data_IF_206914120927
#
_entry.id   IF_206914120927
#
_cell.length_a   1.000
_cell.length_b   1.000
_cell.length_c   1.000
_cell.angle_alpha   90.00
_cell.angle_beta   90.00
_cell.angle_gamma   90.00
#
_symmetry.space_group_name_H-M   'P 1'
#
loop_
_entity.id
_entity.type
_entity.pdbx_description
1 polymer ?
#
# COMPACT_ATOMS: atom_id res chain seq x y z
N UNK A 1 31.04 -29.72 15.10
CA UNK A 1 30.17 -30.33 14.53
C UNK A 1 28.75 -29.28 14.40
N UNK A 2 28.88 -28.15 13.71
CA UNK A 2 27.33 -27.43 13.37
C UNK A 2 27.59 -26.08 13.13
N UNK A 3 28.96 -25.54 12.35
CA UNK A 3 29.12 -24.24 11.52
C UNK A 3 28.56 -24.19 9.90
N UNK A 4 28.54 -25.47 9.74
CA UNK A 4 28.25 -26.21 7.94
C UNK A 4 26.84 -26.17 8.23
N UNK A 5 26.12 -26.52 8.42
CA UNK A 5 24.19 -26.29 8.52
C UNK A 5 23.98 -25.11 8.68
N UNK A 6 24.87 -24.23 9.35
CA UNK A 6 24.02 -22.63 9.92
C UNK A 6 24.36 -21.81 8.62
N UNK A 7 25.65 -21.75 8.00
CA UNK A 7 25.77 -21.10 6.71
C UNK A 7 24.41 -22.22 6.04
N UNK A 8 24.57 -22.74 5.26
CA UNK A 8 23.79 -23.35 4.22
C UNK A 8 22.53 -22.99 4.76
N UNK A 9 21.67 -22.36 6.15
CA UNK A 9 20.18 -22.02 6.60
C UNK A 9 20.32 -20.56 6.04
N UNK A 10 21.61 -20.26 6.29
CA UNK A 10 21.45 -18.62 6.29
C UNK A 10 21.48 -18.31 4.79
N UNK A 11 22.00 -18.68 3.61
CA UNK A 11 22.05 -18.59 2.35
C UNK A 11 20.80 -19.38 2.08
N UNK A 12 19.82 -19.92 2.25
CA UNK A 12 18.78 -20.54 2.38
C UNK A 12 17.64 -19.78 2.34
N UNK A 13 17.72 -19.09 3.43
CA UNK A 13 17.14 -17.59 4.05
C UNK A 13 17.18 -16.45 3.27
N UNK A 14 18.61 -15.96 3.09
CA UNK A 14 19.05 -14.80 2.07
C UNK A 14 18.26 -15.08 0.12
N UNK A 15 18.76 -16.55 -0.31
CA UNK A 15 18.01 -16.58 -1.39
C UNK A 15 16.27 -16.92 -0.99
N UNK A 16 15.47 -16.97 -0.43
CA UNK A 16 14.17 -16.97 -0.07
C UNK A 16 13.55 -15.67 0.09
N UNK A 17 14.54 -14.54 0.49
CA UNK A 17 14.06 -13.45 0.90
C UNK A 17 14.55 -12.48 -0.11
N UNK A 18 15.34 -13.05 -1.18
CA UNK A 18 15.61 -12.34 -2.62
C UNK A 18 14.81 -12.46 -3.70
N UNK A 19 14.37 -13.65 -3.54
CA UNK A 19 12.60 -14.12 -4.76
C UNK A 19 11.65 -13.72 -4.02
N UNK A 20 11.43 -13.30 -2.94
CA UNK A 20 9.91 -12.89 -2.05
C UNK A 20 10.52 -11.22 -2.42
N UNK A 21 11.59 -10.32 -2.68
CA UNK A 21 11.89 -8.84 -2.81
C UNK A 21 11.47 -8.58 -3.99
N UNK A 22 11.76 -9.84 -5.58
CA UNK A 22 11.76 -9.73 -6.97
C UNK A 22 10.40 -9.58 -6.97
N UNK A 23 9.83 -9.91 -6.33
CA UNK A 23 7.85 -10.43 -6.77
C UNK A 23 7.39 -9.46 -7.67
N UNK A 24 6.58 -9.85 -8.67
CA UNK A 24 6.40 -8.38 -9.40
C UNK A 24 4.64 -7.40 -8.82
N UNK A 25 4.24 -8.11 -7.66
CA UNK A 25 3.42 -7.19 -6.66
C UNK A 25 4.12 -6.42 -5.90
N UNK A 26 5.14 -6.74 -5.33
CA UNK A 26 5.92 -5.60 -4.69
C UNK A 26 7.05 -4.75 -5.42
N UNK A 27 7.25 -4.51 -6.37
CA UNK A 27 7.61 -3.90 -7.56
C UNK A 27 9.14 -4.24 -8.21
N UNK A 28 9.63 -3.09 -8.99
CA UNK A 28 10.48 -3.80 -10.24
C UNK A 28 12.00 -3.54 -9.92
N UNK A 29 12.00 -2.68 -8.57
CA UNK A 29 13.70 -3.00 -8.38
C UNK A 29 14.04 -3.55 -6.68
N UNK A 30 14.35 -4.24 -6.43
CA UNK A 30 15.07 -5.15 -5.42
C UNK A 30 15.29 -3.94 -4.27
N UNK A 31 16.26 -3.27 -4.80
CA UNK A 31 16.38 -2.51 -3.65
C UNK A 31 16.09 -1.39 -3.19
N UNK A 32 14.69 -0.77 -4.02
CA UNK A 32 13.65 0.20 -3.71
C UNK A 32 12.74 -0.28 -3.09
N UNK A 33 12.63 -1.81 -3.58
CA UNK A 33 11.16 -2.44 -2.20
C UNK A 33 12.23 -2.87 -0.89
N UNK A 34 13.24 -2.82 -0.94
CA UNK A 34 13.93 -3.44 0.28
C UNK A 34 14.11 -2.12 0.98
N UNK A 35 14.41 -0.81 0.93
CA UNK A 35 14.63 0.30 1.25
C UNK A 35 12.95 0.90 1.47
N UNK A 36 12.13 0.89 1.00
CA UNK A 36 10.72 0.82 0.99
C UNK A 36 10.39 -0.51 2.63
N UNK A 37 10.89 -1.61 2.79
CA UNK A 37 10.68 -2.63 3.95
C UNK A 37 11.33 -2.24 5.02
N UNK A 38 12.32 -1.66 5.20
CA UNK A 38 13.41 -1.25 6.15
C UNK A 38 12.72 -0.07 6.59
N UNK A 39 12.38 0.87 5.91
CA UNK A 39 11.44 2.27 6.24
C UNK A 39 10.22 1.65 7.20
N UNK A 40 9.50 0.97 6.95
CA UNK A 40 8.47 0.14 7.51
C UNK A 40 8.41 -0.53 8.35
N UNK A 41 9.47 -1.24 8.15
CA UNK A 41 10.20 -1.91 9.65
C UNK A 41 10.77 -0.55 10.43
N UNK A 42 11.09 0.35 10.05
CA UNK A 42 11.71 1.39 11.24
C UNK A 42 10.70 2.59 11.98
N UNK A 43 9.44 2.19 11.15
CA UNK A 43 8.18 2.87 11.09
C UNK A 43 7.37 2.25 12.57
N UNK A 44 7.54 0.43 12.35
CA UNK A 44 7.09 -0.25 13.32
C UNK A 44 7.49 -0.15 14.85
N UNK A 45 8.90 -0.08 14.62
CA UNK A 45 9.97 -0.41 15.51
C UNK A 45 9.77 1.55 16.44
N UNK A 46 10.06 2.49 15.88
CA UNK A 46 9.53 3.49 16.49
C UNK A 46 8.12 3.54 16.85
N UNK A 47 6.94 3.22 16.54
CA UNK A 47 6.06 2.64 16.71
C UNK A 47 5.67 1.96 18.23
N UNK A 48 6.15 0.68 18.33
CA UNK A 48 6.68 0.15 19.84
C UNK A 48 7.35 0.84 20.44
N UNK A 49 8.44 1.43 20.79
CA UNK A 49 9.68 2.13 21.28
C UNK A 49 8.38 3.21 21.75
N UNK A 50 7.34 3.71 21.30
CA UNK A 50 6.23 4.89 21.61
C UNK A 50 5.41 4.48 22.83
N UNK A 51 5.08 3.28 22.50
CA UNK A 51 4.00 2.64 22.92
C UNK A 51 4.90 2.23 24.27
N UNK A 52 5.58 1.26 24.32
CA UNK A 52 6.85 0.78 25.35
C UNK A 52 7.07 1.92 26.48
N UNK A 53 7.16 2.91 25.86
CA UNK A 53 7.52 4.30 26.61
C UNK A 53 6.53 5.13 27.80
N UNK A 54 4.91 4.66 26.95
CA UNK A 54 3.83 5.39 27.59
C UNK A 54 3.57 4.57 28.90
N UNK A 55 4.21 2.86 28.70
CA UNK A 55 3.28 1.90 29.79
C UNK A 55 4.66 2.29 31.08
N UNK A 56 5.86 2.69 31.25
CA UNK A 56 6.98 3.12 31.94
C UNK A 56 6.03 4.15 33.09
N UNK A 57 5.87 3.35 34.04
CA UNK A 57 5.43 4.62 35.26
C UNK A 57 6.95 5.43 35.93
N UNK A 58 6.28 6.68 35.66
CA UNK A 58 7.05 8.06 36.19
C UNK A 58 6.57 8.64 36.98
N UNK A 59 7.44 8.90 38.13
CA UNK A 59 7.52 9.66 39.37
C UNK A 59 6.59 11.08 38.65
N UNK A 60 5.98 11.87 39.35
CA UNK A 60 5.04 13.17 39.37
C UNK A 60 5.85 14.13 39.10
N UNK A 61 7.16 14.02 39.50
CA UNK A 61 8.50 15.31 38.96
C UNK A 61 9.09 15.58 37.45
N UNK A 62 9.01 13.96 37.28
CA UNK A 62 9.34 13.85 35.64
C UNK A 62 8.50 13.99 34.94
N UNK A 63 7.04 14.16 35.11
CA UNK A 63 5.58 13.96 34.21
C UNK A 63 5.64 15.24 33.80
N UNK A 64 5.67 16.49 34.48
CA UNK A 64 5.65 18.00 33.41
C UNK A 64 6.45 17.39 32.23
N UNK A 65 8.19 17.54 32.48
CA UNK A 65 9.13 17.18 31.54
C UNK A 65 8.49 16.75 30.27
N UNK A 66 7.76 15.34 30.96
CA UNK A 66 7.83 14.41 29.43
C UNK A 66 6.27 14.58 29.13
N UNK A 67 5.63 15.54 29.27
CA UNK A 67 4.55 16.11 28.84
C UNK A 67 4.30 17.02 27.86
N UNK A 68 5.32 17.53 27.45
CA UNK A 68 5.68 18.42 26.80
C UNK A 68 7.35 17.76 25.98
N UNK A 69 7.49 16.70 26.15
CA UNK A 69 8.37 15.95 25.12
C UNK A 69 7.66 14.88 24.65
N UNK A 70 6.18 13.89 25.08
CA UNK A 70 5.35 13.48 24.41
C UNK A 70 4.38 14.12 23.37
N UNK A 71 4.20 15.40 23.68
CA UNK A 71 3.29 16.03 22.87
C UNK A 71 4.53 16.55 21.31
N UNK A 72 5.15 17.04 22.04
CA UNK A 72 6.66 16.81 20.69
C UNK A 72 6.40 15.47 19.62
N UNK A 73 6.74 14.57 20.47
CA UNK A 73 6.52 13.20 19.81
C UNK A 73 5.19 13.31 19.05
N UNK A 74 4.11 13.38 19.50
CA UNK A 74 2.92 13.15 19.21
C UNK A 74 2.77 13.67 17.92
N UNK A 75 3.36 15.35 17.90
CA UNK A 75 3.45 16.03 16.38
C UNK A 75 4.30 15.30 15.61
N UNK A 76 5.64 15.35 16.02
CA UNK A 76 6.34 14.76 14.75
C UNK A 76 6.17 13.42 14.31
N UNK A 77 4.81 12.60 15.32
CA UNK A 77 4.39 11.02 15.08
C UNK A 77 3.70 11.63 13.77
N UNK A 78 2.84 12.50 14.08
CA UNK A 78 1.67 12.71 13.43
C UNK A 78 2.01 13.51 11.78
N UNK A 79 2.90 14.42 12.11
CA UNK A 79 3.80 14.81 10.91
C UNK A 79 4.40 14.45 9.83
N UNK A 80 4.50 12.47 10.67
CA UNK A 80 5.65 11.51 9.70
C UNK A 80 4.64 10.62 9.26
N UNK A 81 3.17 10.03 10.30
CA UNK A 81 2.62 9.24 9.75
C UNK A 81 1.53 9.79 8.46
N UNK A 82 1.25 10.61 8.77
CA UNK A 82 0.36 11.57 7.52
C UNK A 82 0.70 11.68 5.88
N UNK A 83 2.12 11.67 6.07
CA UNK A 83 2.45 11.70 4.52
C UNK A 83 3.38 10.10 4.18
N UNK A 84 3.21 9.16 5.23
CA UNK A 84 3.65 7.99 5.42
C UNK A 84 2.18 7.05 4.70
N UNK A 85 1.12 7.83 4.92
CA UNK A 85 -0.58 7.46 4.48
C UNK A 85 -0.68 8.00 3.23
N UNK A 86 -0.94 9.34 2.95
CA UNK A 86 -1.36 10.25 1.98
C UNK A 86 -0.09 10.20 1.01
N UNK A 87 1.21 10.16 0.97
CA UNK A 87 2.08 10.70 -0.11
C UNK A 87 3.13 9.12 -0.15
N UNK A 88 3.39 8.23 0.89
CA UNK A 88 4.64 7.44 0.85
C UNK A 88 3.98 6.57 -0.75
N UNK A 89 3.13 6.14 -0.16
CA UNK A 89 1.94 4.95 -1.08
C UNK A 89 2.09 4.99 -2.77
N UNK A 90 1.61 6.49 -2.68
CA UNK A 90 1.75 7.26 -4.56
C UNK A 90 3.20 7.46 -5.41
N UNK A 91 4.10 7.91 -4.18
CA UNK A 91 5.63 8.04 -4.13
C UNK A 91 6.13 6.86 -4.92
N UNK A 92 5.65 5.75 -3.83
CA UNK A 92 6.42 4.08 -4.06
C UNK A 92 5.79 3.71 -5.35
N UNK A 93 4.52 4.02 -6.08
CA UNK A 93 4.01 3.40 -6.86
C UNK A 93 4.91 3.94 -8.02
N UNK A 94 4.57 5.12 -8.44
CA UNK A 94 5.21 5.89 -9.37
C UNK A 94 6.62 5.30 -9.05
N UNK A 95 7.72 5.32 -8.83
CA UNK A 95 8.97 5.33 -7.99
C UNK A 95 9.39 3.52 -7.98
N UNK A 96 8.57 2.75 -7.90
CA UNK A 96 8.75 1.43 -7.99
C UNK A 96 8.00 0.58 -8.67
N UNK A 97 6.52 0.79 -8.68
CA UNK A 97 5.71 0.09 -9.62
C UNK A 97 4.98 -1.22 -9.09
N UNK A 98 4.77 -1.22 -7.20
CA UNK A 98 4.54 -2.48 -6.78
C UNK A 98 3.16 -2.38 -6.72
N UNK A 99 2.31 -2.75 -7.04
CA UNK A 99 0.73 -2.45 -6.44
C UNK A 99 0.23 -3.18 -5.06
N UNK A 100 1.24 -4.24 -4.96
CA UNK A 100 1.00 -5.14 -3.68
C UNK A 100 1.37 -3.93 -2.25
N UNK A 101 3.10 -3.35 -2.75
CA UNK A 101 3.21 -2.73 -1.36
C UNK A 101 2.47 -1.39 -1.09
N UNK A 102 2.39 -0.84 -2.55
CA UNK A 102 1.30 0.37 -2.78
C UNK A 102 0.02 0.08 -1.93
N UNK A 103 -0.19 -0.73 -2.24
CA UNK A 103 -1.61 -1.13 -1.18
C UNK A 103 -1.63 -1.11 0.44
N UNK A 104 -0.59 -2.03 0.48
CA UNK A 104 -0.26 -2.52 1.87
C UNK A 104 0.03 -1.04 3.18
N UNK A 105 1.41 -0.58 2.31
CA UNK A 105 1.99 0.64 3.09
C UNK A 105 0.76 1.20 3.81
N UNK A 106 -0.03 2.30 3.35
CA UNK A 106 -0.86 2.88 4.01
C UNK A 106 -1.35 2.15 5.20
N UNK A 107 -1.95 1.06 4.86
CA UNK A 107 -2.59 0.08 6.22
C UNK A 107 -1.43 -0.13 7.34
N UNK A 108 -0.43 -0.66 7.48
CA UNK A 108 0.65 -0.86 8.44
C UNK A 108 0.65 0.23 9.72
N UNK A 109 1.25 1.72 9.31
CA UNK A 109 0.62 2.28 10.29
C UNK A 109 -0.67 2.33 11.14
N UNK A 110 -1.80 2.32 10.24
CA UNK A 110 -3.07 2.43 10.87
C UNK A 110 -3.37 1.25 11.78
N UNK A 111 -3.05 -0.14 11.00
CA UNK A 111 -3.57 -1.41 11.61
C UNK A 111 -2.95 -1.90 12.62
N UNK A 112 -1.36 -1.43 13.00
CA UNK A 112 -0.60 -1.14 14.22
C UNK A 112 -1.18 -0.58 14.86
N UNK A 113 -1.69 0.87 14.90
CA UNK A 113 -2.43 1.73 16.18
C UNK A 113 -3.50 1.61 16.31
N UNK A 114 -4.52 0.73 15.65
CA UNK A 114 -5.59 -0.34 15.79
C UNK A 114 -5.48 -1.28 16.71
N UNK A 115 -4.52 -1.92 16.80
CA UNK A 115 -3.96 -3.28 17.62
C UNK A 115 -3.81 -2.51 18.74
N UNK A 116 -2.50 -1.57 18.79
CA UNK A 116 -2.60 -1.04 19.96
C UNK A 116 -3.62 -0.38 21.07
N UNK A 117 -4.51 0.04 20.06
CA UNK A 117 -5.91 0.96 20.70
C UNK A 117 -6.49 0.17 21.42
N UNK A 118 -6.96 -1.36 20.41
CA UNK A 118 -7.55 -2.60 20.79
C UNK A 118 -8.79 -2.68 20.39
N UNK A 119 -8.78 -1.51 19.56
CA UNK A 119 -10.22 -0.99 18.62
C UNK A 119 -10.15 -1.65 17.48
N UNK A 120 -10.71 -2.76 17.01
CA UNK A 120 -10.86 -3.32 15.51
C UNK A 120 -11.98 -2.64 14.79
N UNK A 121 -12.21 -1.42 15.19
CA UNK A 121 -13.35 -0.68 14.49
C UNK A 121 -12.94 0.06 13.10
N UNK A 122 -13.33 -0.10 11.60
CA UNK A 122 -13.31 0.28 10.86
C UNK A 122 -13.51 2.09 10.70
N UNK A 123 -12.55 2.50 10.99
CA UNK A 123 -12.21 3.91 11.58
C UNK A 123 -11.75 5.12 10.34
N UNK A 124 -12.08 6.22 10.45
CA UNK A 124 -11.98 6.89 9.22
C UNK A 124 -10.02 7.19 8.94
N UNK A 125 -9.25 6.82 9.82
CA UNK A 125 -7.81 6.03 9.25
C UNK A 125 -7.79 5.12 8.22
N UNK A 126 -8.11 3.83 8.17
CA UNK A 126 -8.78 2.76 8.10
C UNK A 126 -9.31 2.97 6.60
N UNK A 127 -10.13 4.31 6.58
CA UNK A 127 -11.12 4.29 5.35
C UNK A 127 -9.96 5.57 4.32
N UNK A 128 -9.17 5.87 5.08
CA UNK A 128 -8.27 6.79 4.20
C UNK A 128 -7.60 5.78 3.81
N UNK A 129 -6.68 5.10 4.14
CA UNK A 129 -5.56 3.90 3.94
C UNK A 129 -6.44 2.96 3.15
N UNK A 130 -7.65 2.45 3.07
CA UNK A 130 -7.99 2.07 1.99
C UNK A 130 -8.07 2.32 0.73
N UNK A 131 -8.67 3.85 0.88
CA UNK A 131 -9.21 4.95 -0.16
C UNK A 131 -7.26 4.81 -1.13
N UNK A 132 -6.48 5.55 0.00
CA UNK A 132 -5.18 5.99 -0.56
C UNK A 132 -4.34 4.55 -1.52
N UNK A 133 -4.48 3.27 -0.71
CA UNK A 133 -3.71 1.92 -0.91
C UNK A 133 -4.28 1.77 -2.18
N UNK A 134 -5.86 1.72 -2.68
CA UNK A 134 -6.49 1.26 -3.81
C UNK A 134 -6.05 2.39 -4.79
N UNK A 135 -5.74 3.60 -4.57
CA UNK A 135 -5.66 4.52 -5.57
C UNK A 135 -3.86 4.83 -5.99
N UNK A 136 -2.75 4.01 -5.12
CA UNK A 136 -1.77 3.72 -5.16
C UNK A 136 -1.28 2.42 -6.01
N UNK A 137 -1.71 1.55 -5.93
CA UNK A 137 -2.13 0.25 -6.05
C UNK A 137 -2.53 0.27 -7.76
N UNK A 138 -3.56 1.36 -8.10
CA UNK A 138 -4.05 1.78 -9.25
C UNK A 138 -2.85 2.47 -10.28
N UNK A 139 -2.15 3.42 -9.63
CA UNK A 139 -1.53 3.81 -10.14
C UNK A 139 0.09 3.59 -10.51
N UNK A 140 0.54 2.22 -9.48
CA UNK A 140 1.32 1.52 -10.02
C UNK A 140 1.12 1.35 -11.16
N UNK A 141 0.38 0.21 -11.35
CA UNK A 141 -0.03 -0.50 -12.86
C UNK A 141 0.64 0.39 -14.32
N UNK A 142 -0.29 2.00 -14.37
CA UNK A 142 0.06 2.94 -14.91
C UNK A 142 1.89 3.13 -14.78
N UNK A 143 2.45 3.13 -14.06
CA UNK A 143 4.03 3.67 -13.49
C UNK A 143 4.80 2.36 -13.95
N UNK A 144 4.11 1.34 -14.19
CA UNK A 144 5.03 0.28 -14.21
C UNK A 144 4.42 0.09 -16.40
N UNK A 145 3.60 0.41 -16.84
CA UNK A 145 3.55 0.24 -17.91
C UNK A 145 3.85 1.30 -19.59
N UNK A 146 3.79 2.40 -18.55
CA UNK A 146 4.80 3.50 -19.11
C UNK A 146 6.14 3.34 -19.16
N UNK A 147 6.98 3.30 -17.80
CA UNK A 147 8.36 2.37 -18.19
C UNK A 147 8.62 1.15 -19.03
N UNK A 148 7.36 0.34 -19.04
CA UNK A 148 7.79 -0.89 -19.80
C UNK A 148 7.50 -0.25 -21.23
N UNK A 149 6.59 0.50 -21.75
CA UNK A 149 6.37 1.22 -23.13
C UNK A 149 7.25 2.27 -23.39
N UNK A 150 7.82 2.75 -22.20
CA UNK A 150 8.58 3.89 -22.77
C UNK A 150 7.38 5.22 -23.07
N UNK A 151 6.57 5.34 -22.93
CA UNK A 151 5.63 6.27 -23.08
C UNK A 151 4.36 6.12 -22.37
N UNK A 152 3.82 7.55 -22.24
CA UNK A 152 2.25 7.91 -21.83
C UNK A 152 1.11 7.11 -22.56
N UNK A 153 1.69 6.39 -23.76
CA UNK A 153 0.64 5.39 -23.99
C UNK A 153 0.79 3.92 -23.44
N UNK A 154 0.42 4.15 -22.26
CA UNK A 154 0.53 2.74 -21.52
C UNK A 154 0.17 1.47 -21.92
N UNK A 155 -1.23 1.58 -22.46
CA UNK A 155 -2.29 0.72 -23.26
C UNK A 155 -0.73 -0.17 -24.74
N UNK A 156 0.34 0.00 -24.72
CA UNK A 156 0.77 -0.56 -25.88
C UNK A 156 1.76 -1.57 -25.48
N UNK A 157 1.65 -1.23 -23.68
CA UNK A 157 2.74 -2.42 -23.10
C UNK A 157 2.29 -3.82 -23.37
N UNK A 158 0.87 -3.84 -23.69
CA UNK A 158 0.31 -5.32 -23.27
C UNK A 158 -0.40 -5.15 -21.67
N UNK A 159 -1.27 -6.01 -21.54
CA UNK A 159 -2.07 -5.68 -19.91
C UNK A 159 -1.75 -7.17 -19.52
N UNK A 160 -1.00 -6.78 -18.09
CA UNK A 160 -0.73 -8.08 -17.12
C UNK A 160 -2.02 -7.99 -16.32
N UNK A 161 -2.46 -9.57 -16.76
CA UNK A 161 -3.89 -9.67 -15.82
C UNK A 161 -3.92 -10.18 -14.39
N UNK A 162 -2.73 -10.53 -14.40
CA UNK A 162 -2.65 -10.99 -12.69
C UNK A 162 -2.78 -9.92 -11.96
N UNK A 163 -1.71 -9.22 -12.52
CA UNK A 163 -1.53 -7.77 -11.78
C UNK A 163 -2.95 -6.74 -12.11
N UNK A 164 -3.67 -6.89 -12.59
CA UNK A 164 -5.33 -6.27 -13.52
C UNK A 164 -5.88 -6.44 -12.23
N UNK A 165 -5.60 -8.31 -12.14
CA UNK A 165 -6.83 -8.99 -11.40
C UNK A 165 -6.66 -8.24 -9.63
N UNK A 166 -5.59 -8.34 -9.30
CA UNK A 166 -4.73 -8.09 -8.04
C UNK A 166 -5.44 -6.65 -7.60
N UNK A 167 -5.19 -5.85 -8.54
CA UNK A 167 -5.72 -4.18 -8.39
C UNK A 167 -6.98 -4.15 -8.26
N UNK A 168 -7.66 -5.06 -9.08
CA UNK A 168 -8.87 -4.62 -9.17
C UNK A 168 -9.81 -5.62 -7.79
N UNK A 169 -9.21 -6.97 -7.63
CA UNK A 169 -9.52 -6.74 -6.23
C UNK A 169 -9.32 -6.19 -5.16
N UNK A 170 -8.59 -5.29 -5.06
CA UNK A 170 -7.95 -5.28 -3.41
C UNK A 170 -8.68 -3.26 -3.96
N UNK A 171 -8.92 -2.86 -4.94
CA UNK A 171 -9.88 -1.96 -4.88
C UNK A 171 -11.60 -1.79 -4.93
N UNK A 172 -11.80 -3.19 -5.16
CA UNK A 172 -12.90 -3.79 -4.48
C UNK A 172 -13.11 -4.15 -3.04
N UNK A 173 -12.15 -4.88 -2.58
CA UNK A 173 -12.51 -4.93 -1.20
C UNK A 173 -12.21 -3.49 -0.67
N UNK A 174 -11.24 -2.52 -0.94
CA UNK A 174 -11.46 -0.71 -0.16
C UNK A 174 -12.97 -0.47 -0.37
N UNK A 175 -13.47 -0.30 -1.53
CA UNK A 175 -14.42 -0.37 -1.95
C UNK A 175 -15.90 -0.30 -0.88
N UNK A 176 -15.85 -1.84 -0.61
CA UNK A 176 -16.36 -2.18 0.24
C UNK A 176 -16.45 -1.98 1.54
N UNK A 177 -14.51 -1.93 2.24
CA UNK A 177 -14.49 -1.30 3.65
C UNK A 177 -14.94 -0.16 3.73
N UNK A 178 -14.99 0.96 2.49
CA UNK A 178 -15.09 2.08 2.93
C UNK A 178 -16.66 2.38 2.39
N UNK A 179 -17.22 1.52 1.90
CA UNK A 179 -18.67 1.94 1.95
C UNK A 179 -19.47 1.43 3.14
N UNK A 180 -18.85 0.65 3.59
CA UNK A 180 -19.43 0.04 5.66
C UNK A 180 -18.68 1.42 5.59
N UNK A 181 -17.94 1.81 5.98
CA UNK A 181 -17.80 3.01 7.03
C UNK A 181 -18.73 4.03 6.95
N UNK A 182 -18.98 4.42 5.33
CA UNK A 182 -19.53 5.71 5.12
C UNK A 182 -21.15 4.95 5.12
N UNK A 183 -21.78 4.03 5.69
CA UNK A 183 -23.17 3.60 5.90
C UNK A 183 -22.81 3.58 7.55
N UNK A 184 -22.20 3.42 7.99
CA UNK A 184 -22.06 3.49 9.62
C UNK A 184 -21.70 4.68 10.28
N UNK A 185 -20.92 5.92 9.44
CA UNK A 185 -19.72 6.84 10.32
C UNK A 185 -20.71 7.76 10.20
N UNK A 186 -20.74 8.67 11.77
CA UNK A 186 -21.45 9.77 11.97
C UNK A 186 -20.93 10.64 11.39
N UNK A 187 -21.96 11.36 10.96
CA UNK A 187 -21.55 12.98 9.63
C UNK A 187 -20.47 13.84 10.07
N UNK A 188 -19.88 13.60 10.93
CA UNK A 188 -18.85 14.40 10.77
C UNK A 188 -17.32 14.22 10.26
N UNK A 189 -17.63 13.01 10.56
CA UNK A 189 -16.24 12.07 10.04
C UNK A 189 -16.16 12.14 8.65
N UNK A 190 -17.72 12.08 7.86
CA UNK A 190 -17.88 12.09 6.20
C UNK A 190 -17.48 13.07 5.70
N UNK A 191 -17.51 14.30 6.44
CA UNK A 191 -17.31 16.01 6.09
C UNK A 191 -15.48 15.58 6.36
N UNK A 192 -14.94 15.28 6.97
CA UNK A 192 -13.39 14.69 6.80
C UNK A 192 -12.86 13.90 5.45
N UNK A 193 -13.82 13.07 5.47
CA UNK A 193 -13.05 11.94 4.77
C UNK A 193 -13.46 12.18 2.92
N UNK A 194 -14.46 13.61 2.94
CA UNK A 194 -14.73 13.96 1.65
C UNK A 194 -14.38 14.40 0.48
N UNK A 195 -12.87 14.61 0.68
CA UNK A 195 -11.99 15.43 0.04
C UNK A 195 -11.15 13.93 -0.73
N UNK A 196 -11.07 12.85 -0.07
CA UNK A 196 -10.43 11.83 -0.41
C UNK A 196 -11.29 10.70 -1.62
N UNK A 197 -12.38 11.30 -1.41
CA UNK A 197 -13.67 10.80 -2.93
C UNK A 197 -12.91 10.92 -4.55
N UNK A 198 -11.99 11.99 -4.75
CA UNK A 198 -11.63 12.29 -5.64
C UNK A 198 -10.24 11.19 -5.63
N UNK A 199 -9.99 10.14 -5.19
CA UNK A 199 -8.82 9.06 -4.95
C UNK A 199 -9.91 8.23 -5.56
N UNK A 200 -11.18 8.09 -5.59
CA UNK A 200 -12.07 6.86 -6.45
C UNK A 200 -12.36 7.11 -7.56
N UNK A 201 -12.31 8.46 -8.03
CA UNK A 201 -11.95 8.64 -9.53
C UNK A 201 -11.19 8.21 -10.21
N UNK A 202 -10.29 8.59 -9.62
CA UNK A 202 -8.75 7.96 -10.45
C UNK A 202 -9.02 6.67 -10.46
N UNK A 203 -8.98 6.19 -9.00
CA UNK A 203 -9.31 4.06 -9.05
C UNK A 203 -9.44 3.40 -10.07
N UNK A 204 -11.10 4.07 -10.59
CA UNK A 204 -12.23 3.77 -11.31
C UNK A 204 -11.73 3.93 -12.72
N UNK A 205 -11.26 5.26 -12.58
CA UNK A 205 -10.91 5.74 -14.32
C UNK A 205 -9.68 5.06 -14.85
N UNK A 206 -8.57 4.82 -13.72
CA UNK A 206 -7.27 3.15 -14.45
C UNK A 206 -7.71 1.94 -14.34
N UNK A 207 -8.31 1.85 -13.45
CA UNK A 207 -9.12 0.08 -13.52
C UNK A 207 -10.09 0.29 -14.78
N UNK A 208 -10.65 0.53 -15.06
CA UNK A 208 -12.01 0.50 -15.95
C UNK A 208 -10.79 0.92 -17.27
N UNK A 209 -10.09 2.13 -17.38
CA UNK A 209 -9.76 2.47 -18.61
C UNK A 209 -8.82 0.70 -18.89
N UNK A 210 -7.95 0.09 -18.31
CA UNK A 210 -7.38 -1.37 -18.31
C UNK A 210 -7.86 -2.63 -18.84
N UNK A 211 -9.69 -2.78 -18.30
CA UNK A 211 -10.44 -3.52 -17.96
C UNK A 211 -11.14 -3.16 -19.99
N UNK A 212 -11.13 -2.20 -20.09
CA UNK A 212 -11.55 -1.59 -21.44
C UNK A 212 -10.48 -1.93 -22.45
N UNK A 213 -9.28 -1.68 -22.41
CA UNK A 213 -8.04 -2.01 -23.17
C UNK A 213 -8.04 -3.74 -23.10
N UNK A 214 -8.27 -4.61 -22.41
CA UNK A 214 -8.05 -5.85 -22.12
C UNK A 214 -8.92 -6.08 -23.23
N UNK A 215 -10.41 -5.99 -22.69
CA UNK A 215 -11.66 -6.46 -23.47
C UNK A 215 -11.21 -6.31 -25.07
N UNK A 216 -10.74 -5.22 -25.42
CA UNK A 216 -10.35 -4.48 -26.94
C UNK A 216 -9.26 -5.64 -27.29
N UNK A 217 -8.46 -5.84 -26.71
CA UNK A 217 -7.12 -6.72 -27.37
C UNK A 217 -8.13 -8.22 -26.93
N UNK A 218 -8.76 -8.90 -26.23
CA UNK A 218 -9.77 -9.75 -26.72
C UNK A 218 -10.61 -10.22 -27.41
N UNK A 219 -11.09 -8.92 -27.75
CA UNK A 219 -11.96 -9.07 -29.11
C UNK A 219 -11.26 -9.31 -30.21
N UNK A 220 -10.27 -8.06 -30.26
CA UNK A 220 -9.94 -7.93 -31.82
C UNK A 220 -8.92 -9.47 -31.92
N UNK A 221 -8.53 -10.19 -30.79
CA UNK A 221 -8.10 -11.83 -31.15
C UNK A 221 -8.82 -12.93 -31.66
N UNK A 222 -10.32 -12.84 -31.02
CA UNK A 222 -10.80 -13.47 -31.24
C UNK A 222 -11.39 -13.23 -33.22
N UNK A 223 -11.62 -11.60 -33.49
CA UNK A 223 -12.07 -11.67 -35.15
C UNK A 223 -10.75 -12.06 -35.57
N UNK A 224 -9.47 -12.65 -35.54
CA UNK A 224 -8.66 -13.05 -36.58
C UNK A 224 -8.36 -14.51 -36.80
N UNK A 225 -9.17 -15.45 -36.24
CA UNK A 225 -9.37 -16.88 -36.51
C UNK A 225 -10.19 -16.91 -37.60
N UNK A 226 -10.41 -16.42 -38.89
CA UNK A 226 -10.78 -16.88 -39.91
C UNK A 226 -10.47 -18.32 -40.27
N UNK A 227 -12.33 -19.34 -40.71
CA UNK A 227 -11.94 -20.78 -40.49
C UNK A 227 -12.19 -20.85 -41.95
N UNK A 228 -11.31 -20.02 -43.07
CA UNK A 228 -10.98 -20.16 -44.44
C UNK A 228 -9.58 -21.23 -44.34
N UNK A 229 -8.93 -22.22 -43.37
CA UNK A 229 -8.16 -23.03 -43.65
C UNK A 229 -8.33 -24.52 -43.17
N UNK A 230 -9.33 -24.70 -43.44
CA UNK A 230 -10.34 -26.40 -43.34
C UNK A 230 -10.97 -26.63 -44.14
#
# INVERSE_FOLDING_TARGET
MSTETDDRRSLDTRAAIGTVLEHPLLGLERRRTALTVVYLLGLVAMFWASYLGTRVPVTDALRNTLTTGLDTLSMVFIALVTPTILLVPLCYAIWNGGPGLSFVLPLVPVGIGDVIAGAYVLDLDIAIGLTVGATAAAVALVAVDVRRADSLRFWRAGVDEDRLLFVTAAAVVAAVGVGRFVDTAPAYMLEWYAPLGGCWLVTAALVGGYWIVWARSALGAAGGHDPADS
#
